data_IF_450418164944
#
_entry.id   IF_450418164944
#
_cell.length_a   1.000
_cell.length_b   1.000
_cell.length_c   1.000
_cell.angle_alpha   90.00
_cell.angle_beta   90.00
_cell.angle_gamma   90.00
#
_symmetry.space_group_name_H-M   'P 1'
#
loop_
_entity.id
_entity.type
_entity.pdbx_description
1 polymer ?
#
# COMPACT_ATOMS: atom_id res chain seq x y z
N UNK A 1 -6.87 -2.10 17.04
CA UNK A 1 -6.08 -1.26 16.03
C UNK A 1 -4.47 -1.24 15.95
N UNK A 2 -3.87 -2.00 14.38
CA UNK A 2 -2.87 -2.33 14.58
C UNK A 2 -2.13 -0.65 13.88
N UNK A 3 -1.66 0.27 14.23
CA UNK A 3 -0.85 1.11 13.33
C UNK A 3 0.34 1.13 13.37
N UNK A 4 1.51 1.06 12.53
CA UNK A 4 3.00 1.06 12.56
C UNK A 4 3.53 2.73 12.13
N UNK A 5 4.31 2.79 12.63
CA UNK A 5 5.11 4.08 12.47
C UNK A 5 5.60 4.15 11.09
N UNK A 6 5.31 5.14 10.47
CA UNK A 6 6.05 5.38 8.60
C UNK A 6 6.88 6.74 8.69
N UNK A 7 8.53 6.27 9.08
CA UNK A 7 9.06 7.48 8.46
C UNK A 7 9.63 7.84 7.26
N UNK A 8 8.45 9.00 6.21
CA UNK A 8 8.53 9.36 5.18
C UNK A 8 9.41 10.22 4.85
N UNK A 9 9.78 9.99 2.91
CA UNK A 9 10.62 11.32 3.09
C UNK A 9 9.51 12.57 2.80
N UNK A 10 10.10 13.43 3.56
CA UNK A 10 8.99 15.22 3.44
C UNK A 10 9.16 15.63 2.16
N UNK A 11 8.57 15.55 1.42
CA UNK A 11 8.72 15.94 -0.07
C UNK A 11 7.87 17.73 -0.26
N UNK A 12 7.38 18.23 0.83
CA UNK A 12 7.75 19.48 1.27
C UNK A 12 8.76 20.76 1.92
N UNK A 13 9.68 19.84 2.58
CA UNK A 13 11.19 20.28 2.68
C UNK A 13 10.83 19.92 4.44
N UNK A 14 12.03 19.56 4.96
CA UNK A 14 12.25 19.57 6.59
C UNK A 14 11.96 17.99 6.93
N UNK A 15 12.19 17.86 8.39
CA UNK A 15 12.07 16.85 8.73
C UNK A 15 11.06 15.80 8.45
N UNK A 16 11.79 14.30 8.19
CA UNK A 16 10.44 13.44 8.28
C UNK A 16 9.63 13.50 8.74
N UNK A 17 8.45 13.27 8.10
CA UNK A 17 7.30 13.35 8.86
C UNK A 17 6.97 12.01 9.10
N UNK A 18 6.68 11.53 10.31
CA UNK A 18 6.00 10.59 11.19
C UNK A 18 4.62 10.29 10.71
N UNK A 19 4.33 9.21 10.40
CA UNK A 19 2.81 8.89 10.10
C UNK A 19 2.38 7.46 10.58
N UNK A 20 1.30 7.45 11.01
CA UNK A 20 0.86 6.50 11.38
C UNK A 20 -0.30 5.45 10.38
N UNK A 21 0.51 4.46 9.70
CA UNK A 21 -0.18 3.83 8.89
C UNK A 21 -0.67 2.72 9.09
N UNK A 22 -1.90 2.15 8.30
CA UNK A 22 -3.13 1.00 8.98
C UNK A 22 -2.31 -0.09 8.70
N UNK A 23 -2.56 -1.25 9.65
CA UNK A 23 -2.04 -2.43 9.21
C UNK A 23 -3.59 -3.50 9.61
N UNK A 24 -3.43 -4.28 8.32
CA UNK A 24 -4.31 -5.20 8.25
C UNK A 24 -4.11 -6.05 9.91
N UNK A 25 -5.39 -7.17 10.45
CA UNK A 25 -5.11 -7.59 11.59
C UNK A 25 -4.41 -9.47 11.50
N UNK A 26 -4.48 -9.62 10.63
CA UNK A 26 -3.98 -10.88 9.49
C UNK A 26 -2.40 -10.52 10.05
N UNK A 27 -1.79 -9.33 9.01
CA UNK A 27 -0.90 -8.81 8.62
C UNK A 27 0.20 -8.45 9.77
N UNK A 28 -0.80 -8.16 11.01
CA UNK A 28 -0.23 -7.83 12.38
C UNK A 28 0.11 -9.06 13.13
N UNK A 29 -0.79 -9.95 12.68
CA UNK A 29 -0.21 -11.25 13.69
C UNK A 29 0.65 -12.01 12.83
N UNK A 30 0.89 -11.68 11.74
CA UNK A 30 2.39 -12.54 10.96
C UNK A 30 3.24 -11.75 11.74
N UNK A 31 3.00 -10.38 11.50
CA UNK A 31 4.44 -9.94 12.06
C UNK A 31 4.87 -10.10 13.16
N UNK A 32 3.73 -10.08 14.35
CA UNK A 32 4.06 -10.62 16.00
C UNK A 32 4.46 -12.15 15.98
N UNK A 33 4.23 -12.81 15.07
CA UNK A 33 4.82 -14.33 15.25
C UNK A 33 6.00 -14.06 14.58
N UNK A 34 6.02 -13.15 13.44
CA UNK A 34 7.27 -13.70 12.56
C UNK A 34 8.77 -12.79 13.71
N UNK A 35 8.47 -12.09 14.56
CA UNK A 35 8.84 -11.39 15.47
C UNK A 35 9.54 -12.00 16.01
N UNK A 36 8.30 -12.60 17.44
CA UNK A 36 8.62 -13.89 18.25
C UNK A 36 9.58 -15.17 17.90
N UNK A 37 9.08 -15.45 16.96
CA UNK A 37 10.29 -16.28 16.10
C UNK A 37 11.59 -16.30 15.66
N UNK A 38 11.77 -14.76 15.50
CA UNK A 38 13.21 -14.25 15.35
C UNK A 38 13.59 -13.23 16.23
N UNK A 39 13.01 -13.73 17.57
CA UNK A 39 13.59 -13.08 18.79
C UNK A 39 13.75 -11.44 18.32
N UNK A 40 13.23 -10.60 17.43
CA UNK A 40 13.40 -9.25 16.84
C UNK A 40 12.90 -8.46 18.54
N UNK A 41 13.68 -7.56 18.43
CA UNK A 41 13.73 -6.08 19.48
C UNK A 41 12.76 -5.37 18.91
N UNK A 42 12.16 -4.49 19.98
CA UNK A 42 11.28 -3.37 19.38
C UNK A 42 11.70 -2.33 18.21
N UNK A 43 13.00 -2.23 18.13
CA UNK A 43 13.86 -0.89 17.18
C UNK A 43 14.68 -2.03 15.87
N UNK A 44 14.63 -3.66 15.83
CA UNK A 44 14.77 -4.14 14.87
C UNK A 44 14.16 -3.98 13.65
N UNK A 45 14.33 -3.76 12.36
CA UNK A 45 13.75 -3.65 11.55
C UNK A 45 13.38 -5.00 11.17
N UNK A 46 11.99 -5.00 10.64
CA UNK A 46 11.48 -6.54 10.32
C UNK A 46 11.88 -6.58 8.43
N UNK A 47 11.91 -5.69 8.25
CA UNK A 47 12.62 -5.82 6.99
C UNK A 47 13.86 -4.82 6.67
N UNK A 48 15.13 -5.22 6.90
CA UNK A 48 16.24 -4.92 6.72
C UNK A 48 16.98 -4.96 4.37
N UNK A 49 16.57 -3.99 4.37
CA UNK A 49 16.59 -4.02 3.05
C UNK A 49 16.64 -2.41 2.13
N UNK A 50 18.04 -2.43 1.39
CA UNK A 50 18.05 -1.10 0.29
C UNK A 50 16.74 -1.01 -0.41
N UNK A 51 16.36 0.39 -0.57
CA UNK A 51 15.06 0.58 -1.40
C UNK A 51 15.42 -0.33 -3.28
N UNK A 52 17.08 -0.14 -3.51
CA UNK A 52 16.98 -1.06 -4.67
C UNK A 52 16.79 -2.44 -4.56
N UNK A 53 16.70 -3.05 -3.57
CA UNK A 53 16.74 -4.86 -3.12
C UNK A 53 15.45 -4.59 -3.19
N UNK A 54 14.34 -3.98 -2.52
CA UNK A 54 12.91 -3.86 -2.68
C UNK A 54 12.25 -3.47 -4.19
N UNK A 55 12.90 -2.87 -5.27
CA UNK A 55 12.49 -2.66 -6.32
C UNK A 55 13.04 -3.45 -6.97
N UNK A 56 13.95 -4.18 -6.59
CA UNK A 56 14.13 -5.66 -7.25
C UNK A 56 13.23 -6.73 -7.18
N UNK A 57 12.85 -6.96 -6.05
CA UNK A 57 11.48 -8.18 -5.42
C UNK A 57 10.51 -7.97 -6.13
N UNK A 58 10.02 -6.65 -6.20
CA UNK A 58 8.78 -6.14 -7.00
C UNK A 58 9.11 -6.98 -9.10
N UNK A 59 10.34 -6.49 -9.12
CA UNK A 59 10.78 -6.92 -10.64
C UNK A 59 10.61 -8.32 -10.52
N UNK A 60 10.86 -8.58 -9.76
CA UNK A 60 11.18 -10.19 -9.90
C UNK A 60 9.95 -11.07 -9.66
N UNK A 61 9.09 -10.66 -8.53
CA UNK A 61 8.00 -11.29 -8.83
C UNK A 61 7.12 -10.93 -10.05
N UNK A 62 6.85 -9.35 -10.35
CA UNK A 62 6.34 -8.93 -11.81
C UNK A 62 6.53 -9.95 -12.59
N UNK A 63 8.35 -10.10 -12.86
CA UNK A 63 8.34 -10.96 -14.11
C UNK A 63 7.88 -12.40 -13.75
N UNK A 64 7.80 -12.94 -12.80
CA UNK A 64 6.90 -14.43 -12.52
C UNK A 64 5.79 -14.29 -12.67
N UNK A 65 4.80 -13.02 -12.75
CA UNK A 65 3.78 -13.27 -12.81
C UNK A 65 3.83 -12.87 -14.17
N UNK A 66 4.35 -12.32 -14.79
CA UNK A 66 4.09 -12.34 -16.13
C UNK A 66 4.58 -13.84 -17.19
N UNK A 67 5.61 -14.10 -16.76
CA UNK A 67 5.63 -15.53 -17.63
C UNK A 67 4.20 -16.82 -16.83
N UNK A 68 4.16 -17.00 -15.83
CA UNK A 68 3.04 -17.54 -15.03
C UNK A 68 1.57 -17.82 -15.90
N UNK A 69 1.64 -15.87 -16.68
CA UNK A 69 0.10 -15.77 -16.79
C UNK A 69 -0.14 -15.57 -18.20
N UNK A 70 1.36 -15.91 -19.18
CA UNK A 70 1.48 -15.03 -20.39
C UNK A 70 0.71 -13.78 -20.44
N UNK A 71 1.47 -12.88 -19.82
CA UNK A 71 0.64 -11.46 -19.60
C UNK A 71 2.07 -10.51 -19.37
N UNK A 72 2.87 -10.33 -20.97
CA UNK A 72 3.62 -9.21 -20.85
C UNK A 72 3.79 -8.06 -19.98
N UNK A 73 2.37 -7.19 -20.15
CA UNK A 73 2.52 -6.04 -19.35
C UNK A 73 2.58 -6.21 -17.72
N UNK A 74 2.54 -7.29 -16.75
CA UNK A 74 2.97 -7.75 -15.71
C UNK A 74 4.36 -6.98 -15.58
N UNK A 75 5.75 -6.66 -16.49
CA UNK A 75 6.84 -6.40 -16.02
C UNK A 75 6.75 -4.58 -15.83
N UNK A 76 6.19 -4.28 -16.02
CA UNK A 76 5.77 -3.00 -16.17
C UNK A 76 5.35 -2.88 -14.40
N UNK A 77 5.12 -3.38 -13.71
CA UNK A 77 4.56 -2.92 -12.24
C UNK A 77 5.57 -2.61 -11.42
N UNK A 78 5.69 -1.69 -11.19
CA UNK A 78 6.63 -0.72 -9.95
C UNK A 78 5.99 -0.94 -8.52
N UNK A 79 6.95 -0.61 -7.32
CA UNK A 79 6.52 -0.46 -6.24
C UNK A 79 5.55 0.29 -6.27
N UNK A 80 5.79 1.85 -7.34
CA UNK A 80 5.16 3.00 -6.84
C UNK A 80 2.82 2.10 -7.60
N UNK A 81 3.14 1.26 -8.67
CA UNK A 81 1.74 0.61 -9.11
C UNK A 81 1.25 0.00 -8.25
N UNK A 82 1.90 -0.38 -6.87
CA UNK A 82 1.42 -1.54 -5.86
C UNK A 82 0.62 -0.23 -5.31
N UNK A 83 1.39 0.58 -4.71
CA UNK A 83 0.69 1.50 -4.09
C UNK A 83 -1.03 1.97 -4.53
N UNK A 84 -0.96 2.82 -5.37
CA UNK A 84 -1.77 3.23 -6.22
C UNK A 84 -3.39 2.05 -6.45
N UNK A 85 -2.50 0.52 -7.04
CA UNK A 85 -3.29 -0.01 -6.97
C UNK A 85 -4.21 -0.61 -5.57
N UNK A 86 -3.17 -0.57 -4.31
CA UNK A 86 -4.02 -0.68 -2.93
C UNK A 86 -5.50 0.82 -3.08
N UNK A 87 -4.39 2.08 -3.19
CA UNK A 87 -5.38 3.32 -2.71
C UNK A 87 -6.65 2.88 -3.92
N UNK A 88 -6.57 2.88 -4.96
CA UNK A 88 -7.60 2.58 -6.04
C UNK A 88 -8.51 1.25 -5.41
N UNK A 89 -7.93 0.60 -4.74
CA UNK A 89 -9.16 -0.57 -4.38
C UNK A 89 -9.75 -0.71 -3.26
N UNK A 90 -9.19 0.61 -2.60
CA UNK A 90 -9.54 0.82 -1.20
C UNK A 90 -11.06 2.02 -1.24
N UNK A 91 -10.68 2.78 -1.83
CA UNK A 91 -11.30 3.80 -2.64
C UNK A 91 -12.72 3.38 -3.41
N UNK A 92 -12.38 2.52 -4.09
CA UNK A 92 -13.27 2.27 -5.09
C UNK A 92 -14.09 1.24 -4.83
N UNK A 93 -13.48 0.00 -4.80
CA UNK A 93 -14.23 -1.49 -4.56
C UNK A 93 -14.32 -1.82 -3.10
N UNK A 94 -13.70 -0.78 -2.05
CA UNK A 94 -14.15 -1.27 -0.76
C UNK A 94 -14.58 0.25 -0.71
N UNK A 95 -15.12 1.67 -0.78
CA UNK A 95 -16.02 1.95 -0.63
C UNK A 95 -15.23 2.73 0.64
N UNK A 96 -14.09 2.72 0.89
CA UNK A 96 -13.53 3.77 2.13
C UNK A 96 -13.42 4.79 2.09
N UNK A 97 -13.98 6.09 3.10
CA UNK A 97 -14.02 7.09 3.13
C UNK A 97 -12.23 7.53 2.64
N UNK A 98 -12.75 8.86 1.52
CA UNK A 98 -11.71 9.85 1.10
C UNK A 98 -10.59 10.31 2.46
N UNK A 99 -11.38 10.49 3.08
CA UNK A 99 -10.20 11.34 4.42
C UNK A 99 -9.79 10.40 5.32
N UNK A 100 -10.51 9.13 5.23
CA UNK A 100 -9.75 7.71 6.05
C UNK A 100 -8.88 7.58 5.24
N UNK A 101 -8.63 7.06 3.84
CA UNK A 101 -7.81 6.79 2.98
C UNK A 101 -6.70 7.67 2.83
N UNK A 102 -6.81 9.42 2.78
CA UNK A 102 -5.91 10.09 3.13
C UNK A 102 -4.97 9.82 4.36
N UNK A 103 -5.60 9.85 5.46
CA UNK A 103 -5.13 9.71 6.73
C UNK A 103 -4.27 8.90 6.84
N UNK A 104 -4.62 7.21 6.28
CA UNK A 104 -3.54 6.13 5.77
C UNK A 104 -2.82 6.15 4.98
N UNK A 105 -2.73 6.37 4.06
CA UNK A 105 -1.87 6.84 2.76
C UNK A 105 -0.80 8.03 3.15
N UNK A 106 -1.10 9.01 3.95
CA UNK A 106 -0.24 10.16 4.18
C UNK A 106 -0.41 10.98 2.55
N UNK A 107 -1.86 11.28 2.36
CA UNK A 107 -1.76 11.98 1.45
C UNK A 107 -2.64 13.73 2.07
N UNK A 108 -2.19 14.77 1.76
CA UNK A 108 -2.03 15.61 2.44
C UNK A 108 -3.44 16.97 1.77
N UNK A 109 -3.51 16.25 0.93
CA UNK A 109 -4.61 17.41 -0.15
C UNK A 109 -5.64 16.35 -1.45
N UNK A 110 -6.50 16.71 -1.30
CA UNK A 110 -7.49 15.97 -2.42
C UNK A 110 -7.05 16.05 -3.88
N UNK A 111 -6.37 17.29 -4.12
CA UNK A 111 -5.59 17.04 -5.28
C UNK A 111 -4.16 15.67 -5.51
N UNK A 112 -3.70 15.40 -4.37
CA UNK A 112 -2.91 14.23 -3.94
C UNK A 112 -3.84 12.77 -4.45
N UNK A 113 -5.06 13.09 -4.09
CA UNK A 113 -5.30 11.37 -4.08
C UNK A 113 -6.80 11.21 -5.22
N UNK A 114 -7.06 12.18 -5.88
CA UNK A 114 -7.56 12.55 -6.97
C UNK A 114 -7.34 11.62 -7.88
N UNK A 115 -6.02 11.03 -8.21
CA UNK A 115 -5.44 10.46 -9.51
C UNK A 115 -5.96 8.80 -9.07
N UNK A 116 -6.48 8.45 -7.75
CA UNK A 116 -6.55 7.14 -7.46
C UNK A 116 -8.18 7.04 -7.50
N UNK A 117 -9.01 8.05 -7.65
CA UNK A 117 -10.00 8.20 -7.89
C UNK A 117 -11.22 7.68 -9.50
N UNK A 118 -10.44 6.46 -9.31
CA UNK A 118 -10.82 5.85 -10.57
C UNK A 118 -12.14 5.61 -10.72
N UNK A 119 -13.15 5.88 -12.15
CA UNK A 119 -14.55 5.92 -11.96
C UNK A 119 -15.37 4.94 -11.48
N UNK A 120 -16.17 4.70 -10.75
CA UNK A 120 -16.55 3.35 -10.71
C UNK A 120 -16.96 2.39 -11.80
N UNK A 121 -16.82 1.23 -11.64
CA UNK A 121 -17.82 0.03 -12.12
C UNK A 121 -19.07 0.28 -12.62
N UNK A 122 -20.06 -0.28 -13.59
CA UNK A 122 -21.28 -0.21 -13.60
C UNK A 122 -21.89 -0.92 -12.80
N UNK A 123 -21.10 -2.29 -12.45
CA UNK A 123 -21.73 -3.61 -11.26
C UNK A 123 -21.95 -2.40 -9.96
N UNK A 124 -20.73 -1.53 -9.72
CA UNK A 124 -20.39 -0.94 -8.66
C UNK A 124 -21.64 0.06 -8.44
N UNK A 125 -21.71 0.65 -9.34
CA UNK A 125 -22.95 1.79 -9.90
C UNK A 125 -24.27 1.14 -9.23
N UNK A 126 -24.50 0.00 -9.31
CA UNK A 126 -25.85 -0.31 -9.39
C UNK A 126 -25.81 -0.79 -7.89
N UNK A 127 -24.54 -1.70 -7.36
CA UNK A 127 -24.43 -1.84 -5.85
C UNK A 127 -24.55 -0.75 -5.40
N UNK A 128 -23.90 0.38 -5.12
CA UNK A 128 -24.36 1.72 -4.44
C UNK A 128 -25.42 2.23 -4.46
N UNK A 129 -26.40 2.36 -5.12
CA UNK A 129 -27.67 3.06 -5.30
C UNK A 129 -29.10 1.90 -5.05
N UNK A 130 -28.61 0.93 -4.86
CA UNK A 130 -29.89 0.29 -4.08
C UNK A 130 -29.96 0.71 -3.05
N UNK A 131 -30.97 0.82 -2.42
CA UNK A 131 -32.22 1.15 -1.63
C UNK A 131 -32.74 -0.10 -1.17
#
# INVERSE_FOLDING_TARGET
MWLFEVQGKNTKGGDPKTRDAWMPEDVADDIHKYSRERGLDASTPWVDASKSSVRRWVKEAADKVAERKDAPRWREVSSHDLRRSWATYHLVERQVDVRTMMSVGGWSDYSAIEPYLAEPTETRIGEAMRV
#
